data_IF_278156721754
#
_entry.id   IF_278156721754
#
_cell.length_a   1.000
_cell.length_b   1.000
_cell.length_c   1.000
_cell.angle_alpha   90.00
_cell.angle_beta   90.00
_cell.angle_gamma   90.00
#
_symmetry.space_group_name_H-M   'P 1'
#
loop_
_entity.id
_entity.type
_entity.pdbx_description
1 polymer ?
#
# COMPACT_ATOMS: atom_id res chain seq x y z
N UNK A 1 -1.56 -28.79 -0.80
CA UNK A 1 -0.36 -27.55 -1.46
C UNK A 1 -0.37 -27.09 -2.19
N UNK A 2 -0.55 -27.14 -3.35
CA UNK A 2 -0.48 -26.71 -5.06
C UNK A 2 -1.38 -25.30 -5.28
N UNK A 3 -2.88 -25.61 -4.48
CA UNK A 3 -3.67 -24.85 -4.41
C UNK A 3 -3.28 -23.29 -3.74
N UNK A 4 -2.53 -23.72 -2.55
CA UNK A 4 -2.52 -22.45 -1.77
C UNK A 4 -1.30 -21.95 -2.56
N UNK A 5 -0.25 -22.18 -3.43
CA UNK A 5 0.68 -21.83 -3.84
C UNK A 5 0.04 -21.16 -5.15
N UNK A 6 -0.28 -21.83 -6.29
CA UNK A 6 -1.26 -20.79 -7.16
C UNK A 6 -2.17 -19.89 -6.72
N UNK A 7 -3.09 -19.85 -5.75
CA UNK A 7 -3.82 -18.84 -5.18
C UNK A 7 -2.57 -17.63 -4.48
N UNK A 8 -1.78 -17.91 -3.65
CA UNK A 8 -0.62 -16.87 -3.37
C UNK A 8 -0.32 -15.85 -4.61
N UNK A 9 0.61 -17.10 -5.45
CA UNK A 9 0.75 -16.34 -6.94
C UNK A 9 0.29 -15.35 -7.41
N UNK A 10 -1.00 -15.84 -7.36
CA UNK A 10 -1.91 -14.55 -8.60
C UNK A 10 -2.49 -13.80 -7.65
N UNK A 11 -2.29 -13.52 -6.12
CA UNK A 11 -2.59 -12.65 -5.27
C UNK A 11 -1.22 -12.02 -5.35
N UNK A 12 -0.48 -12.21 -5.34
CA UNK A 12 0.96 -11.27 -5.27
C UNK A 12 0.59 -10.68 -6.41
N UNK A 13 0.86 -10.84 -7.60
CA UNK A 13 0.80 -10.63 -9.08
C UNK A 13 -0.04 -9.86 -8.54
N UNK A 14 -1.18 -9.72 -8.48
CA UNK A 14 -2.51 -8.37 -8.67
C UNK A 14 -2.11 -7.45 -7.39
N UNK A 15 -1.72 -7.98 -6.59
CA UNK A 15 -1.51 -7.05 -5.29
C UNK A 15 -0.58 -5.62 -5.55
N UNK A 16 0.75 -6.29 -6.56
CA UNK A 16 1.70 -5.81 -7.37
C UNK A 16 0.84 -4.77 -8.03
N UNK A 17 -0.13 -4.63 -8.95
CA UNK A 17 -1.09 -3.81 -9.66
C UNK A 17 -2.16 -2.95 -8.86
N UNK A 18 -2.13 -3.27 -7.71
CA UNK A 18 -3.20 -2.12 -6.31
C UNK A 18 -2.53 -0.74 -6.69
N UNK A 19 -3.52 0.15 -7.03
CA UNK A 19 -2.83 1.61 -7.32
C UNK A 19 -3.36 1.86 -6.06
N UNK A 20 -2.40 2.72 -5.72
CA UNK A 20 -2.42 3.28 -4.00
C UNK A 20 -0.99 4.36 -4.24
N UNK A 21 -0.97 5.28 -2.91
CA UNK A 21 0.14 5.78 -2.85
C UNK A 21 1.64 5.40 -2.69
N UNK A 22 1.49 4.16 -2.17
CA UNK A 22 2.84 3.49 -2.46
C UNK A 22 3.10 3.13 -4.00
N UNK A 23 2.28 2.97 -4.63
CA UNK A 23 2.65 2.41 -5.98
C UNK A 23 3.16 3.12 -6.93
N UNK A 24 2.74 4.79 -6.68
CA UNK A 24 3.00 5.88 -7.55
C UNK A 24 4.49 6.54 -7.09
N UNK A 25 4.53 6.37 -5.63
CA UNK A 25 6.22 6.65 -5.17
C UNK A 25 7.39 5.38 -5.52
N UNK A 26 6.75 4.19 -5.85
CA UNK A 26 7.87 3.28 -6.45
C UNK A 26 8.12 3.19 -7.84
N UNK A 27 6.98 3.81 -8.28
CA UNK A 27 7.16 4.28 -9.76
C UNK A 27 8.35 5.75 -10.07
N UNK A 28 7.51 6.48 -9.20
CA UNK A 28 8.76 8.04 -9.51
C UNK A 28 10.02 7.59 -8.73
N UNK A 29 10.53 6.90 -8.18
CA UNK A 29 11.14 6.21 -7.01
C UNK A 29 12.27 5.72 -8.17
N UNK A 30 12.17 4.88 -8.92
CA UNK A 30 12.49 4.00 -10.11
C UNK A 30 13.00 4.67 -11.10
N UNK A 31 12.11 6.03 -11.42
CA UNK A 31 12.37 6.75 -12.59
C UNK A 31 13.45 7.69 -12.21
N UNK A 32 13.49 8.02 -10.96
CA UNK A 32 13.84 9.50 -10.71
C UNK A 32 15.52 9.31 -9.81
N UNK A 33 15.34 7.86 -9.15
CA UNK A 33 16.37 7.54 -8.15
C UNK A 33 16.86 6.18 -9.03
N UNK A 34 16.46 5.20 -9.90
CA UNK A 34 16.63 4.09 -10.12
C UNK A 34 16.65 3.25 -9.12
N UNK A 35 17.20 2.01 -10.53
CA UNK A 35 16.58 0.58 -9.42
C UNK A 35 16.63 -0.15 -8.55
N UNK A 36 18.46 0.09 -7.95
CA UNK A 36 18.62 0.56 -6.19
C UNK A 36 17.90 0.66 -5.01
N UNK A 37 17.91 2.17 -5.36
CA UNK A 37 17.16 2.93 -4.73
C UNK A 37 15.95 2.58 -4.53
N UNK A 38 14.60 1.90 -5.69
CA UNK A 38 13.06 1.81 -5.86
C UNK A 38 13.12 0.42 -5.18
N UNK A 39 14.40 -0.43 -4.97
CA UNK A 39 14.17 -2.03 -4.21
C UNK A 39 14.37 -1.15 -2.68
N UNK A 40 15.48 -0.58 -2.83
CA UNK A 40 15.40 -0.12 -0.94
C UNK A 40 14.43 0.00 -0.51
N UNK A 41 13.65 1.16 -1.23
CA UNK A 41 11.93 1.29 -0.57
C UNK A 41 11.00 0.33 -0.86
N UNK A 42 10.91 -0.29 -2.06
CA UNK A 42 10.16 -1.35 -2.05
C UNK A 42 10.34 -2.87 -1.14
N UNK A 43 11.30 -2.73 -0.28
CA UNK A 43 11.70 -3.81 0.53
C UNK A 43 11.39 -3.19 2.12
N UNK A 44 10.85 -1.81 2.16
CA UNK A 44 10.23 -1.03 3.49
C UNK A 44 8.98 -1.44 3.33
N UNK A 45 8.43 -1.11 2.14
CA UNK A 45 6.57 -1.63 1.73
C UNK A 45 6.27 -3.30 2.41
N UNK A 46 7.45 -4.21 1.81
CA UNK A 46 7.23 -5.75 2.29
C UNK A 46 7.47 -5.95 3.62
N UNK A 47 8.04 -5.72 4.16
CA UNK A 47 8.29 -5.02 5.70
C UNK A 47 7.18 -4.96 6.50
N UNK A 48 6.92 -4.09 6.02
CA UNK A 48 4.96 -3.06 6.48
C UNK A 48 4.17 -4.28 6.28
N UNK A 49 4.42 -4.86 4.85
CA UNK A 49 3.08 -6.25 4.78
C UNK A 49 3.47 -7.32 5.79
N UNK A 50 4.67 -8.11 5.69
CA UNK A 50 5.03 -8.69 6.51
C UNK A 50 4.36 -8.58 8.07
N UNK A 51 4.89 -7.14 8.77
CA UNK A 51 4.75 -6.89 9.97
C UNK A 51 2.52 -6.78 10.33
N UNK A 52 2.44 -6.39 9.13
CA UNK A 52 0.90 -6.27 9.16
C UNK A 52 0.13 -7.66 9.07
N UNK A 53 0.73 -8.94 8.47
CA UNK A 53 0.27 -10.10 7.93
C UNK A 53 0.67 -10.56 9.51
N UNK A 54 1.93 -10.33 10.07
CA UNK A 54 1.91 -11.33 11.68
C UNK A 54 1.29 -10.24 12.50
N UNK A 55 0.61 -9.13 12.66
CA UNK A 55 -0.52 -8.81 13.54
C UNK A 55 -1.51 -8.84 13.06
N UNK A 56 -1.91 -9.30 12.18
CA UNK A 56 -3.27 -9.79 11.72
C UNK A 56 -3.81 -10.92 11.90
N UNK A 57 -2.88 -11.78 11.65
CA UNK A 57 -2.92 -13.26 12.09
C UNK A 57 -2.68 -13.63 13.71
N UNK A 58 -1.77 -12.93 14.32
CA UNK A 58 -1.79 -13.54 16.00
C UNK A 58 -2.84 -12.75 16.43
N UNK A 59 -3.06 -11.64 15.90
CA UNK A 59 -4.02 -10.42 16.88
C UNK A 59 -5.44 -11.60 17.13
N UNK A 60 -6.52 -11.02 17.83
CA UNK A 60 -7.34 -11.74 18.09
C UNK A 60 -8.74 -11.13 17.19
N UNK A 61 -9.09 -12.10 16.21
CA UNK A 61 -9.84 -11.02 15.01
C UNK A 61 -11.08 -10.14 15.77
N UNK A 62 -11.84 -10.07 16.73
CA UNK A 62 -12.28 -9.31 17.55
C UNK A 62 -11.52 -7.61 17.97
N UNK A 63 -10.47 -7.99 18.04
CA UNK A 63 -9.52 -7.05 18.60
C UNK A 63 -9.30 -5.85 17.38
N UNK A 64 -8.82 -6.72 16.06
CA UNK A 64 -8.22 -6.17 14.37
C UNK A 64 -9.97 -5.86 13.92
N UNK A 65 -10.40 -5.84 14.33
CA UNK A 65 -11.65 -5.90 13.48
C UNK A 65 -12.22 -4.70 13.82
N UNK A 66 -11.78 -4.34 15.46
CA UNK A 66 -12.63 -3.39 16.01
C UNK A 66 -12.06 -1.90 15.51
N UNK A 67 -10.41 -2.27 15.23
CA UNK A 67 -9.25 -1.13 14.79
C UNK A 67 -9.14 -0.90 13.83
N UNK A 68 -9.44 -2.11 12.90
CA UNK A 68 -9.43 -1.59 11.05
C UNK A 68 -10.27 -0.79 10.79
N UNK A 69 -11.88 -0.27 11.23
CA UNK A 69 -12.64 0.55 11.18
C UNK A 69 -12.69 1.40 12.34
N UNK A 70 -11.69 1.84 12.62
CA UNK A 70 -12.01 2.59 13.84
C UNK A 70 -11.46 4.18 12.96
N UNK A 71 -12.63 5.28 12.70
CA UNK A 71 -12.14 6.29 12.23
C UNK A 71 -10.93 7.21 13.07
N UNK A 72 -10.20 6.96 14.12
CA UNK A 72 -9.33 7.81 14.66
C UNK A 72 -7.85 6.92 13.44
N UNK A 73 -8.01 5.88 12.90
CA UNK A 73 -6.74 5.35 12.25
C UNK A 73 -7.47 5.99 11.15
N UNK A 74 -8.33 6.02 10.31
CA UNK A 74 -8.61 6.52 8.89
C UNK A 74 -8.02 8.24 8.85
N UNK A 75 -8.44 8.57 9.99
CA UNK A 75 -7.83 10.40 10.27
C UNK A 75 -6.32 10.74 10.17
N UNK A 76 -6.06 9.48 11.23
CA UNK A 76 -4.71 10.17 11.83
C UNK A 76 -3.81 9.51 10.33
N UNK A 77 -3.85 8.32 9.64
CA UNK A 77 -2.93 7.61 8.31
C UNK A 77 -3.47 8.73 7.36
N UNK A 78 -4.56 9.22 7.26
CA UNK A 78 -5.00 10.55 5.86
C UNK A 78 -4.03 11.72 6.49
N UNK A 79 -4.10 12.17 7.53
CA UNK A 79 -2.92 13.04 7.81
C UNK A 79 -1.84 13.27 7.57
N UNK A 80 -1.16 11.97 8.00
CA UNK A 80 0.12 11.36 7.63
C UNK A 80 0.48 12.05 6.52
N UNK A 81 -0.14 11.01 5.34
CA UNK A 81 0.03 11.05 4.12
C UNK A 81 -0.25 12.83 3.66
N UNK A 82 -1.48 13.51 3.96
CA UNK A 82 -2.01 14.68 3.09
C UNK A 82 -0.37 15.50 3.54
N UNK A 83 0.11 16.01 4.39
CA UNK A 83 0.99 16.40 5.49
C UNK A 83 2.25 15.83 4.80
N UNK A 84 2.37 14.65 4.56
CA UNK A 84 3.88 14.45 3.88
C UNK A 84 3.75 14.74 2.22
N UNK A 85 2.54 15.05 1.57
CA UNK A 85 1.90 15.14 0.15
C UNK A 85 2.57 16.72 0.23
N UNK A 86 2.17 17.44 1.31
CA UNK A 86 2.11 18.69 1.06
C UNK A 86 4.02 19.44 1.52
N UNK A 87 4.38 18.42 1.87
CA UNK A 87 5.85 18.95 2.59
C UNK A 87 6.42 18.37 1.03
N UNK A 88 6.21 17.15 0.37
CA UNK A 88 7.13 16.81 -0.84
C UNK A 88 6.45 18.01 -1.83
N UNK A 89 5.33 18.24 -2.04
CA UNK A 89 4.82 19.36 -2.82
C UNK A 89 5.96 20.80 -3.43
N UNK A 90 5.64 21.45 -1.38
CA UNK A 90 6.58 22.43 -1.36
C UNK A 90 8.09 22.48 -1.83
N UNK A 91 8.63 21.29 -1.21
CA UNK A 91 10.01 20.89 -1.89
C UNK A 91 10.26 20.80 -3.48
N UNK A 92 9.07 21.15 -3.92
CA UNK A 92 9.65 20.95 -5.40
C UNK A 92 10.15 22.47 -5.60
N UNK A 93 9.60 23.53 -5.09
CA UNK A 93 9.75 24.93 -5.54
C UNK A 93 11.78 24.94 -5.35
N UNK A 94 11.85 24.38 -4.52
CA UNK A 94 13.49 24.26 -4.36
C UNK A 94 14.54 23.67 -5.33
N UNK A 95 13.73 22.73 -5.53
CA UNK A 95 14.21 22.12 -6.73
C UNK A 95 14.90 22.96 -7.93
N UNK A 96 13.79 23.67 -8.28
CA UNK A 96 14.20 24.45 -9.37
C UNK A 96 15.50 24.99 -9.29
N UNK A 97 15.99 25.22 -8.10
CA UNK A 97 17.36 26.02 -7.72
C UNK A 97 18.36 25.35 -7.99
N UNK A 98 18.27 23.82 -7.64
CA UNK A 98 19.39 23.27 -7.34
C UNK A 98 19.57 21.42 -8.27
N UNK A 99 19.27 22.39 -9.41
CA UNK A 99 19.68 21.26 -10.46
C UNK A 99 21.36 20.64 -10.94
N UNK A 100 21.62 20.96 -9.77
CA UNK A 100 23.29 20.71 -9.60
C UNK A 100 23.89 20.17 -8.44
N UNK A 101 23.32 19.77 -7.82
CA UNK A 101 23.94 19.50 -5.95
C UNK A 101 23.98 17.32 -6.17
N UNK A 102 24.58 16.97 -6.59
CA UNK A 102 25.99 15.96 -6.44
C UNK A 102 24.86 14.77 -5.48
N UNK A 103 24.64 13.36 -5.85
CA UNK A 103 24.52 12.37 -5.33
C UNK A 103 24.42 12.92 -3.48
N UNK A 104 23.63 12.40 -2.76
CA UNK A 104 23.94 12.91 -1.11
C UNK A 104 25.33 12.00 -0.61
N UNK A 105 25.97 12.45 0.49
CA UNK A 105 27.28 12.57 0.90
C UNK A 105 27.65 10.93 1.62
N UNK A 106 26.39 10.20 1.41
CA UNK A 106 26.11 8.69 2.40
C UNK A 106 25.56 8.24 1.55
N UNK A 107 25.28 7.33 0.33
CA UNK A 107 24.90 6.70 -0.20
C UNK A 107 23.70 5.22 0.78
N UNK A 108 24.23 4.82 2.16
CA UNK A 108 23.47 4.14 3.02
C UNK A 108 22.81 4.85 3.35
N UNK A 109 22.68 5.91 4.22
CA UNK A 109 22.10 6.79 4.63
C UNK A 109 20.77 6.98 3.79
N UNK A 110 20.79 7.38 2.23
CA UNK A 110 20.42 7.41 1.16
C UNK A 110 19.05 6.24 1.38
N UNK A 111 19.51 5.11 0.70
CA UNK A 111 18.57 4.08 1.01
C UNK A 111 18.25 3.41 2.25
N UNK A 112 18.46 3.85 3.39
CA UNK A 112 17.47 3.83 4.43
C UNK A 112 16.70 4.74 4.45
N UNK A 113 16.64 5.95 4.32
CA UNK A 113 16.09 6.87 4.11
C UNK A 113 14.85 6.71 3.39
N UNK A 114 14.68 6.07 2.09
CA UNK A 114 13.86 5.42 1.37
C UNK A 114 13.33 3.93 1.98
N UNK A 115 14.14 3.08 2.11
CA UNK A 115 13.53 1.94 2.91
C UNK A 115 12.55 2.55 4.38
N UNK A 116 12.71 3.14 5.00
CA UNK A 116 12.11 3.68 5.81
C UNK A 116 10.86 4.72 5.54
N UNK A 117 11.10 5.63 4.60
CA UNK A 117 9.97 6.04 3.59
C UNK A 117 8.87 5.16 3.25
N UNK A 118 9.34 3.84 2.45
CA UNK A 118 8.24 2.93 2.15
C UNK A 118 7.81 1.86 2.74
N UNK A 119 8.55 2.00 3.88
CA UNK A 119 7.81 1.54 5.18
C UNK A 119 6.79 2.06 6.13
N UNK A 120 6.97 3.67 6.21
CA UNK A 120 6.11 4.25 6.94
C UNK A 120 4.95 4.60 5.86
N UNK A 121 5.16 4.83 4.41
CA UNK A 121 3.85 5.36 3.95
C UNK A 121 2.91 3.63 3.38
N UNK A 122 3.87 2.42 3.62
CA UNK A 122 2.90 1.50 3.75
C UNK A 122 2.24 1.26 5.23
N UNK A 123 2.87 1.28 6.29
CA UNK A 123 2.48 1.29 7.76
C UNK A 123 1.03 1.73 7.70
N UNK A 124 0.94 3.51 7.28
CA UNK A 124 -0.34 4.01 7.56
C UNK A 124 -1.24 3.68 6.62
N UNK A 125 -1.46 2.99 5.60
CA UNK A 125 -1.74 2.70 5.03
C UNK A 125 -3.37 1.62 5.30
N UNK A 126 -4.27 2.24 6.31
CA UNK A 126 -5.21 1.20 6.89
C UNK A 126 -5.64 0.27 5.74
N UNK A 127 -5.28 0.33 4.77
CA UNK A 127 -6.20 -0.48 3.63
C UNK A 127 -5.54 -1.75 3.74
N UNK A 128 -4.18 -1.91 3.99
CA UNK A 128 -3.30 -2.87 4.11
C UNK A 128 -3.38 -3.46 5.00
N UNK A 129 -3.71 -3.32 6.04
CA UNK A 129 -4.14 -3.81 7.44
C UNK A 129 -5.59 -4.26 6.57
N UNK A 130 -6.36 -3.80 6.08
CA UNK A 130 -7.65 -4.37 6.05
C UNK A 130 -7.19 -5.66 5.11
N UNK A 131 -6.61 -5.32 4.33
CA UNK A 131 -6.51 -6.72 3.05
C UNK A 131 -5.66 -7.67 3.85
N UNK A 132 -4.78 -7.10 4.25
CA UNK A 132 -4.35 -8.43 4.92
C UNK A 132 -5.07 -9.09 6.10
N UNK A 133 -6.22 -8.82 6.67
CA UNK A 133 -7.35 -9.44 7.55
C UNK A 133 -8.46 -9.84 7.01
N UNK A 134 -8.65 -9.18 5.83
CA UNK A 134 -9.79 -10.17 4.70
C UNK A 134 -9.09 -11.03 4.26
N UNK A 135 -8.13 -11.45 3.82
CA UNK A 135 -7.25 -12.68 2.85
C UNK A 135 -7.80 -13.57 4.57
N UNK A 136 -7.19 -13.13 5.63
CA UNK A 136 -7.03 -13.89 7.21
C UNK A 136 -8.41 -14.79 7.12
N UNK A 137 -9.32 -13.55 7.08
CA UNK A 137 -10.94 -13.67 7.37
C UNK A 137 -11.46 -14.66 6.34
N UNK A 138 -10.86 -14.76 4.88
CA UNK A 138 -11.58 -15.39 3.94
C UNK A 138 -11.45 -17.02 3.85
N UNK A 139 -9.70 -16.96 3.43
CA UNK A 139 -8.17 -17.65 3.26
C UNK A 139 -8.19 -18.28 4.74
N UNK A 140 -8.03 -17.85 5.87
CA UNK A 140 -7.47 -18.41 6.83
C UNK A 140 -8.08 -19.80 7.27
N UNK A 141 -9.78 -20.02 7.35
CA UNK A 141 -10.79 -20.81 7.71
C UNK A 141 -10.32 -21.85 6.66
N UNK A 142 -10.19 -21.90 5.51
CA UNK A 142 -9.94 -22.89 4.30
C UNK A 142 -8.56 -23.57 4.44
N UNK A 143 -7.81 -22.93 5.24
CA UNK A 143 -6.32 -23.51 5.47
C UNK A 143 -6.50 -24.07 6.70
N UNK A 144 -7.12 -24.29 7.69
CA UNK A 144 -7.61 -24.73 9.33
C UNK A 144 -7.06 -23.89 10.55
N UNK A 145 -6.81 -22.25 9.37
CA UNK A 145 -5.72 -21.39 10.56
C UNK A 145 -4.78 -21.81 11.10
N UNK A 146 -4.45 -22.87 10.13
CA UNK A 146 -2.34 -23.23 10.20
C UNK A 146 -1.75 -22.34 9.78
N UNK A 147 -0.73 -22.30 10.54
CA UNK A 147 0.34 -20.98 10.71
C UNK A 147 0.96 -21.62 9.46
N UNK A 148 1.60 -22.61 9.88
CA UNK A 148 2.43 -23.09 8.34
C UNK A 148 2.01 -23.29 7.03
N UNK A 149 0.35 -23.41 7.01
CA UNK A 149 -0.07 -23.17 5.61
C UNK A 149 -0.43 -21.51 5.65
N UNK A 150 -0.82 -21.05 6.17
CA UNK A 150 -0.70 -19.47 6.33
C UNK A 150 0.54 -18.25 5.82
N UNK A 151 1.82 -18.76 6.12
CA UNK A 151 3.15 -18.11 6.21
C UNK A 151 3.88 -18.92 5.02
N UNK A 152 3.24 -19.79 4.32
CA UNK A 152 3.92 -20.09 3.01
C UNK A 152 2.74 -19.57 1.99
N UNK A 153 1.68 -19.50 2.22
CA UNK A 153 0.74 -18.92 1.54
C UNK A 153 1.51 -17.39 1.39
N UNK A 154 1.29 -16.65 2.72
CA UNK A 154 2.17 -15.19 2.49
C UNK A 154 3.10 -14.97 1.83
N UNK A 155 4.11 -16.25 1.90
CA UNK A 155 5.63 -16.29 1.29
C UNK A 155 5.45 -16.10 0.33
N UNK A 156 4.69 -16.92 -0.63
CA UNK A 156 4.17 -16.96 -2.12
C UNK A 156 3.61 -15.73 -2.78
N UNK A 157 2.72 -15.28 -2.04
CA UNK A 157 2.56 -14.15 -2.23
C UNK A 157 3.05 -12.83 -2.38
N UNK A 158 3.90 -12.68 -1.15
CA UNK A 158 4.60 -11.65 -0.95
C UNK A 158 6.63 -11.83 -1.85
N UNK A 159 6.75 -13.11 -2.38
CA UNK A 159 7.63 -13.63 -3.63
C UNK A 159 6.97 -12.97 -4.66
N UNK A 160 6.12 -13.66 -5.09
CA UNK A 160 5.74 -12.54 -6.39
C UNK A 160 5.35 -11.92 -6.47
N UNK A 161 4.67 -10.50 -4.90
CA UNK A 161 4.34 -9.66 -5.33
C UNK A 161 5.81 -8.58 -5.55
N UNK A 162 6.97 -9.07 -5.17
CA UNK A 162 8.16 -8.63 -4.96
C UNK A 162 9.07 -9.28 -6.56
N UNK A 163 8.94 -10.32 -6.91
CA UNK A 163 9.50 -10.09 -8.70
C UNK A 163 8.57 -9.43 -9.64
N UNK A 164 7.14 -9.30 -9.26
CA UNK A 164 6.60 -8.08 -10.32
C UNK A 164 6.70 -6.89 -10.19
N UNK A 165 7.25 -6.76 -9.02
CA UNK A 165 7.39 -5.07 -8.48
C UNK A 165 9.17 -5.04 -9.18
N UNK A 166 9.88 -5.95 -8.85
CA UNK A 166 10.96 -5.95 -10.00
C UNK A 166 11.02 -5.79 -11.08
N UNK A 167 9.68 -6.53 -11.86
CA UNK A 167 9.65 -5.77 -13.43
C UNK A 167 8.92 -4.27 -13.45
N UNK A 168 8.24 -4.27 -12.85
CA UNK A 168 7.86 -2.88 -12.75
C UNK A 168 9.02 -1.50 -12.79
N UNK A 169 9.66 -1.73 -11.76
CA UNK A 169 11.01 -1.33 -11.04
C UNK A 169 12.09 -0.72 -12.42
N UNK A 170 12.02 -2.34 -13.11
CA UNK A 170 12.62 -2.26 -14.49
C UNK A 170 12.31 -1.30 -15.45
N UNK A 171 11.04 -1.55 -15.75
CA UNK A 171 10.26 -1.22 -16.78
C UNK A 171 10.19 0.62 -17.06
N UNK A 172 9.96 0.78 -15.46
CA UNK A 172 9.93 2.52 -15.43
C UNK A 172 11.03 2.87 -15.21
N UNK A 173 12.54 2.57 -14.75
CA UNK A 173 13.43 2.72 -14.93
C UNK A 173 13.81 2.88 -16.32
N UNK A 174 13.33 2.46 -17.84
CA UNK A 174 13.38 2.60 -19.22
C UNK A 174 13.02 4.26 -19.35
N UNK A 175 11.78 4.58 -18.72
CA UNK A 175 11.30 5.88 -19.11
C UNK A 175 12.62 6.89 -18.41
N UNK A 176 13.32 7.11 -17.68
CA UNK A 176 14.46 7.36 -16.89
C UNK A 176 15.11 8.43 -17.93
N UNK A 177 14.93 7.67 -19.27
CA UNK A 177 15.74 8.35 -20.81
C UNK A 177 15.13 9.45 -21.10
N UNK A 178 13.77 9.94 -20.92
CA UNK A 178 12.58 11.03 -20.72
C UNK A 178 12.83 11.82 -19.62
N UNK A 179 13.57 11.96 -18.68
CA UNK A 179 13.75 12.86 -17.80
C UNK A 179 14.36 13.91 -18.01
N UNK A 180 13.66 14.82 -18.60
CA UNK A 180 14.56 16.32 -18.62
C UNK A 180 14.16 17.10 -16.98
N UNK A 181 14.72 17.95 -16.51
CA UNK A 181 14.73 18.54 -15.39
C UNK A 181 13.09 18.97 -14.91
N UNK A 182 12.52 19.12 -15.75
CA UNK A 182 11.29 19.54 -16.26
C UNK A 182 9.91 18.54 -16.45
N UNK A 183 10.74 17.69 -16.74
CA UNK A 183 9.90 16.37 -16.44
C UNK A 183 10.13 15.83 -15.20
N UNK A 184 11.21 15.48 -14.51
CA UNK A 184 11.22 15.27 -13.21
C UNK A 184 10.53 15.98 -12.23
N UNK A 185 10.40 17.68 -12.39
CA UNK A 185 9.59 17.88 -11.36
C UNK A 185 8.00 17.51 -11.67
N UNK A 186 7.55 17.29 -13.18
CA UNK A 186 6.14 16.90 -13.11
C UNK A 186 5.95 15.87 -12.55
N UNK A 187 6.91 14.45 -12.69
CA UNK A 187 6.45 13.15 -12.13
C UNK A 187 6.33 13.75 -10.57
N UNK A 188 7.46 14.17 -9.66
CA UNK A 188 7.27 14.60 -8.21
C UNK A 188 5.94 15.42 -7.96
N UNK A 189 5.02 16.05 -8.71
CA UNK A 189 4.23 17.09 -8.91
C UNK A 189 3.05 16.16 -9.08
N UNK A 190 2.80 15.15 -9.99
CA UNK A 190 1.94 14.08 -9.91
C UNK A 190 1.94 12.78 -8.38
N UNK A 191 3.03 12.85 -8.10
CA UNK A 191 3.13 11.88 -7.10
C UNK A 191 2.69 12.55 -5.78
N UNK A 192 3.20 14.02 -5.46
CA UNK A 192 2.59 14.60 -4.32
C UNK A 192 1.19 14.91 -4.08
N UNK A 193 0.79 14.95 -5.38
CA UNK A 193 -0.65 15.57 -5.60
C UNK A 193 -2.00 13.89 -5.34
N UNK A 194 -1.00 12.91 -5.64
CA UNK A 194 -1.98 11.62 -5.63
C UNK A 194 -2.03 11.35 -4.56
N UNK A 195 -0.77 11.48 -3.85
CA UNK A 195 -0.65 10.88 -1.99
C UNK A 195 -1.65 11.90 -1.59
N UNK A 196 -1.97 13.54 -1.82
CA UNK A 196 -2.44 14.33 -0.77
C UNK A 196 -3.90 13.76 -0.97
N UNK A 197 -4.48 13.59 -2.40
CA UNK A 197 -5.73 12.59 -2.57
C UNK A 197 -6.00 11.67 -1.47
N UNK A 198 -4.71 10.87 -1.80
CA UNK A 198 -5.43 9.51 -0.97
C UNK A 198 -5.42 9.56 0.44
N UNK A 199 -4.71 10.59 0.80
CA UNK A 199 -4.81 10.89 2.57
C UNK A 199 -6.05 11.75 2.64
N UNK A 200 -6.98 12.47 1.56
CA UNK A 200 -7.87 12.75 1.96
C UNK A 200 -8.69 12.62 1.73
N UNK A 201 -9.07 11.13 0.82
CA UNK A 201 -9.91 9.97 0.50
C UNK A 201 -9.84 9.55 1.53
N UNK A 202 -8.90 8.78 2.28
CA UNK A 202 -9.22 8.01 3.52
C UNK A 202 -9.48 8.86 4.98
N UNK A 203 -9.32 10.26 4.93
CA UNK A 203 -9.96 11.33 6.09
C UNK A 203 -11.23 11.03 5.94
N UNK A 204 -11.97 11.09 4.96
CA UNK A 204 -13.38 11.62 4.23
C UNK A 204 -13.79 10.08 4.53
N UNK A 205 -13.37 8.54 4.49
CA UNK A 205 -13.89 7.78 4.74
C UNK A 205 -13.85 7.55 6.41
N UNK A 206 -12.65 8.11 6.92
CA UNK A 206 -12.83 7.69 8.40
C UNK A 206 -14.22 8.46 8.81
N UNK A 207 -14.38 9.84 8.18
CA UNK A 207 -15.58 10.80 8.72
C UNK A 207 -16.87 10.49 8.55
N UNK A 208 -17.04 9.84 7.07
CA UNK A 208 -18.18 9.34 6.93
C UNK A 208 -18.83 8.32 8.02
N UNK A 209 -20.02 8.42 8.23
CA UNK A 209 -20.67 7.57 9.04
C UNK A 209 -20.85 6.21 8.70
N UNK A 210 -21.14 4.86 9.47
CA UNK A 210 -21.02 3.53 9.02
C UNK A 210 -22.18 2.95 8.44
N UNK A 211 -23.42 4.29 8.39
CA UNK A 211 -24.42 3.78 8.39
C UNK A 211 -25.35 4.04 6.80
N UNK A 212 -24.27 4.08 5.40
CA UNK A 212 -24.56 4.28 4.42
C UNK A 212 -25.40 3.37 3.49
N UNK A 213 -25.06 2.15 4.30
CA UNK A 213 -25.31 0.07 4.02
C UNK A 213 -27.07 0.51 4.74
N UNK A 214 -27.70 1.02 4.46
CA UNK A 214 -29.07 1.10 5.38
C UNK A 214 -29.53 0.35 4.13
N UNK A 215 -29.69 -1.48 5.12
CA UNK A 215 -30.70 -1.67 4.98
C UNK A 215 -31.88 -1.77 4.13
N UNK A 216 -32.15 -2.11 2.67
CA UNK A 216 -33.43 -2.14 2.11
C UNK A 216 -33.69 -3.46 2.11
N UNK A 217 -34.78 -3.36 3.64
CA UNK A 217 -35.69 -3.66 4.26
C UNK A 217 -37.32 -4.16 3.24
N UNK A 218 -36.92 -4.69 1.98
CA UNK A 218 -37.93 -4.76 1.45
C UNK A 218 -39.08 -5.60 1.96
N UNK A 219 -40.41 -5.50 2.23
CA UNK A 219 -40.59 -6.51 3.10
C UNK A 219 -41.34 -7.86 2.54
N UNK A 220 -41.11 -8.65 2.45
CA UNK A 220 -41.68 -9.69 1.61
C UNK A 220 -42.95 -9.96 1.96
N UNK A 221 -44.06 -10.25 1.01
CA UNK A 221 -45.65 -10.20 1.51
C UNK A 221 -45.20 -12.10 2.49
N UNK A 222 -46.21 -11.57 3.19
CA UNK A 222 -46.18 -12.92 4.89
C UNK A 222 -47.49 -14.24 3.09
N UNK A 223 -46.22 -15.08 2.38
CA UNK A 223 -46.90 -16.31 2.36
C UNK A 223 -47.99 -17.00 3.43
N UNK A 224 -48.89 -16.67 3.89
CA UNK A 224 -49.75 -17.45 4.48
C UNK A 224 -50.77 -18.52 3.80
N UNK A 225 -50.29 -19.77 3.89
CA UNK A 225 -51.35 -20.70 3.61
C UNK A 225 -52.40 -20.57 2.73
N UNK A 226 -51.99 -21.91 1.59
CA UNK A 226 -52.45 -22.76 0.78
C UNK A 226 -52.42 -24.35 1.16
N UNK A 227 -53.13 -24.48 1.78
CA UNK A 227 -53.23 -26.06 2.01
C UNK A 227 -52.24 -27.19 1.77
#
# INVERSE_FOLDING_TARGET
MFDGLLTGITLGFFLSFMIGPVFFILIETSITRGFKAAIAFDMGVILADALFFAIAFFSSFRLINAIKDDPALFIFGGIIMLTYGIISFIKLKKVQVQTLQLAPPNLRREYLNLFAKGFLLNFINVGVLGFWLGIIITLGPQMDMNPNKMFTFFGFCILAYFITDLFKIFLAKQLRKKLTPHNILKVKKISSIVIMVFGLVIMIKGVLPKSADNKINIPLPNMENTK
#
